data_IF_530217840416
#
_entry.id   IF_530217840416
#
_cell.length_a   1.000
_cell.length_b   1.000
_cell.length_c   1.000
_cell.angle_alpha   90.00
_cell.angle_beta   90.00
_cell.angle_gamma   90.00
#
_symmetry.space_group_name_H-M   'P 1'
#
loop_
_entity.id
_entity.type
_entity.pdbx_description
1 polymer ?
#
# COMPACT_ATOMS: atom_id res chain seq x y z
N UNK A 1 -16.09 2.78 -11.01
CA UNK A 1 -14.74 1.99 -11.52
C UNK A 1 -14.05 1.57 -10.86
N UNK A 2 -13.54 0.07 -11.03
CA UNK A 2 -12.31 -0.37 -10.71
C UNK A 2 -11.22 -0.20 -10.67
N UNK A 3 -10.06 -0.01 -10.49
CA UNK A 3 -8.46 0.28 -11.39
C UNK A 3 -7.86 -1.18 -11.11
N UNK A 4 -7.35 -2.30 -12.27
CA UNK A 4 -6.47 -2.73 -11.98
C UNK A 4 -4.92 -2.38 -12.11
N UNK A 5 -4.22 -2.76 -10.95
CA UNK A 5 -2.47 -3.39 -10.85
C UNK A 5 -2.13 -4.13 -10.13
N UNK A 6 -0.84 -4.48 -9.81
CA UNK A 6 -0.32 -5.68 -8.48
C UNK A 6 1.07 -5.38 -8.45
N UNK A 7 1.27 -5.95 -7.53
CA UNK A 7 2.38 -6.23 -7.05
C UNK A 7 3.46 -7.05 -7.99
N UNK A 8 4.40 -6.89 -8.59
CA UNK A 8 5.23 -7.74 -9.18
C UNK A 8 6.63 -7.70 -8.70
N UNK A 9 6.90 -8.99 -8.67
CA UNK A 9 8.70 -9.57 -7.92
C UNK A 9 9.76 -9.31 -8.94
N UNK A 10 9.52 -9.39 -10.58
CA UNK A 10 10.27 -9.50 -11.42
C UNK A 10 10.27 -8.45 -12.48
N UNK A 11 11.28 -8.44 -13.22
CA UNK A 11 11.31 -6.85 -14.08
C UNK A 11 10.11 -8.03 -15.84
N UNK A 12 10.29 -8.75 -15.86
CA UNK A 12 9.25 -9.87 -16.66
C UNK A 12 7.79 -9.41 -16.44
N UNK A 13 7.83 -9.31 -15.06
CA UNK A 13 5.86 -9.18 -14.66
C UNK A 13 5.67 -7.89 -14.92
N UNK A 14 6.79 -6.33 -14.45
CA UNK A 14 6.37 -5.68 -15.29
C UNK A 14 6.23 -5.13 -16.83
N UNK A 15 6.90 -6.14 -17.70
CA UNK A 15 6.81 -6.31 -19.26
C UNK A 15 5.06 -6.70 -19.55
N UNK A 16 4.83 -7.16 -18.29
CA UNK A 16 4.22 -8.05 -18.95
C UNK A 16 2.22 -7.19 -18.09
N UNK A 17 2.45 -6.52 -17.50
CA UNK A 17 1.60 -5.09 -16.88
C UNK A 17 1.33 -4.31 -17.96
N UNK A 18 2.68 -3.84 -18.50
CA UNK A 18 2.72 -2.61 -19.49
C UNK A 18 1.70 -3.52 -21.01
N UNK A 19 1.90 -4.72 -21.31
CA UNK A 19 0.82 -5.01 -22.34
C UNK A 19 -0.11 -5.04 -22.32
N UNK A 20 -1.06 -4.94 -21.30
CA UNK A 20 -2.40 -4.70 -20.73
C UNK A 20 -3.19 -3.49 -19.85
N UNK A 21 -2.10 -2.07 -20.24
CA UNK A 21 -2.03 -0.62 -19.84
C UNK A 21 -2.27 -0.46 -18.73
N UNK A 22 -1.65 -1.37 -17.60
CA UNK A 22 -1.59 -0.44 -16.44
C UNK A 22 -1.18 0.48 -15.87
N UNK A 23 -2.35 1.55 -15.27
CA UNK A 23 -1.58 2.41 -14.95
C UNK A 23 -0.27 2.89 -13.47
N UNK A 24 -0.51 2.14 -13.01
CA UNK A 24 0.19 2.46 -11.50
C UNK A 24 0.65 0.58 -11.24
N UNK A 25 1.14 1.06 -10.38
CA UNK A 25 2.31 -0.40 -9.76
C UNK A 25 2.18 -0.30 -8.08
N UNK A 26 2.58 -1.43 -7.98
CA UNK A 26 3.22 -1.57 -6.30
C UNK A 26 4.21 -1.95 -6.04
N UNK A 27 4.85 -1.68 -5.09
CA UNK A 27 6.33 -2.60 -4.67
C UNK A 27 5.96 -2.74 -3.57
N UNK A 28 6.10 -4.23 -2.82
CA UNK A 28 6.15 -5.04 -1.72
C UNK A 28 7.08 -4.43 -0.66
N UNK A 29 7.06 -4.43 0.09
CA UNK A 29 8.33 -4.07 1.71
C UNK A 29 9.29 -5.06 1.51
N UNK A 30 9.11 -6.57 0.75
CA UNK A 30 10.33 -7.35 0.57
C UNK A 30 11.14 -6.60 -0.39
N UNK A 31 10.39 -6.57 -1.50
CA UNK A 31 11.09 -6.21 -2.63
C UNK A 31 12.22 -4.66 -2.50
N UNK A 32 11.95 -3.84 -1.17
CA UNK A 32 12.79 -2.95 -0.72
C UNK A 32 13.51 -3.18 -0.17
N UNK A 33 14.18 -4.36 0.52
CA UNK A 33 15.09 -5.01 0.84
C UNK A 33 16.32 -4.80 0.06
N UNK A 34 16.51 -5.09 -1.04
CA UNK A 34 16.98 -5.60 -2.18
C UNK A 34 17.68 -6.76 -1.94
N UNK A 35 17.43 -7.75 -0.80
CA UNK A 35 17.74 -9.53 -0.54
C UNK A 35 17.35 -10.22 -1.93
N UNK A 36 15.50 -10.18 -2.22
CA UNK A 36 15.45 -10.89 -3.30
C UNK A 36 15.89 -10.76 -4.53
N UNK A 37 16.09 -11.77 -5.83
CA UNK A 37 16.55 -12.06 -6.54
C UNK A 37 15.82 -10.91 -7.32
N UNK A 38 16.40 -9.96 -8.19
CA UNK A 38 15.68 -8.74 -9.22
C UNK A 38 15.10 -7.76 -8.48
N UNK A 39 15.19 -7.82 -7.52
CA UNK A 39 14.47 -6.26 -6.55
C UNK A 39 14.94 -5.18 -7.16
N UNK A 40 15.98 -5.17 -7.34
CA UNK A 40 16.64 -3.75 -8.38
C UNK A 40 16.29 -3.33 -9.52
N UNK A 41 15.91 -4.69 -10.62
CA UNK A 41 16.07 -4.66 -11.59
C UNK A 41 14.42 -4.84 -11.93
N UNK A 42 14.02 -5.09 -10.93
CA UNK A 42 12.17 -4.78 -10.83
C UNK A 42 11.18 -3.39 -10.59
N UNK A 43 12.31 -2.84 -9.70
CA UNK A 43 12.00 -1.21 -9.00
C UNK A 43 12.62 -0.28 -10.30
N UNK A 44 13.45 -0.39 -11.24
CA UNK A 44 14.23 0.12 -12.13
C UNK A 44 13.13 -0.33 -13.38
N UNK A 45 12.62 -1.22 -13.93
CA UNK A 45 11.64 -1.61 -14.84
C UNK A 45 10.69 -0.29 -14.69
N UNK A 46 9.47 -0.84 -13.06
CA UNK A 46 8.75 0.29 -12.88
C UNK A 46 9.17 1.39 -12.93
N UNK A 47 10.02 1.64 -12.34
CA UNK A 47 10.70 3.32 -12.23
C UNK A 47 10.64 3.76 -13.85
N UNK A 48 11.22 3.12 -14.75
CA UNK A 48 11.24 3.43 -16.24
C UNK A 48 9.60 3.99 -16.78
N UNK A 49 8.86 3.48 -16.79
CA UNK A 49 7.44 3.83 -17.03
C UNK A 49 6.97 5.42 -16.72
N UNK A 50 7.68 5.83 -15.97
CA UNK A 50 7.29 7.28 -15.16
C UNK A 50 5.47 7.05 -14.66
N UNK A 51 4.96 5.78 -14.50
CA UNK A 51 4.13 5.85 -13.97
C UNK A 51 3.75 5.77 -12.11
N UNK A 52 2.90 5.76 -11.53
CA UNK A 52 2.65 6.07 -10.17
C UNK A 52 3.01 5.07 -9.69
N UNK A 53 3.54 4.66 -8.57
CA UNK A 53 4.16 3.70 -8.02
C UNK A 53 4.08 4.33 -6.29
N UNK A 54 2.75 3.01 -5.77
CA UNK A 54 3.11 2.76 -4.41
C UNK A 54 3.72 2.01 -3.71
N UNK A 55 4.47 2.21 -2.74
CA UNK A 55 5.84 1.65 -2.13
C UNK A 55 5.38 1.61 -0.53
N UNK A 56 4.93 -0.09 0.15
CA UNK A 56 4.97 -0.01 1.07
C UNK A 56 6.46 -0.57 1.88
N UNK A 57 6.53 0.07 2.96
CA UNK A 57 7.87 0.54 3.64
C UNK A 57 8.11 -1.04 4.84
N UNK A 58 7.41 -1.79 5.06
CA UNK A 58 6.99 -2.71 6.25
C UNK A 58 8.42 -3.36 7.09
N UNK A 59 9.42 -3.86 6.17
CA UNK A 59 10.44 -4.02 6.24
C UNK A 59 11.68 -3.43 6.20
N UNK A 60 11.73 -2.11 6.46
CA UNK A 60 12.63 -1.46 7.06
C UNK A 60 13.52 -1.12 5.50
N UNK A 61 12.94 -0.60 4.49
CA UNK A 61 14.16 -0.41 3.24
C UNK A 61 14.50 0.93 3.09
N UNK A 62 15.78 0.52 2.14
CA UNK A 62 16.19 2.11 2.04
C UNK A 62 15.73 3.02 0.94
N UNK A 63 14.79 3.98 1.88
CA UNK A 63 13.75 5.27 1.60
C UNK A 63 15.00 5.60 0.23
N UNK A 64 15.81 6.23 0.56
CA UNK A 64 16.46 6.98 -0.81
C UNK A 64 17.37 6.75 -1.81
N UNK A 65 17.75 5.47 -1.50
CA UNK A 65 18.29 4.33 -2.34
C UNK A 65 17.13 4.01 -3.42
N UNK A 66 15.88 3.45 -2.89
CA UNK A 66 14.63 3.83 -3.63
C UNK A 66 14.23 4.69 -4.72
N UNK A 67 14.27 5.88 -3.52
CA UNK A 67 13.89 7.46 -4.42
C UNK A 67 14.64 7.60 -5.77
N UNK A 68 16.56 7.18 -5.53
CA UNK A 68 17.45 7.21 -6.61
C UNK A 68 17.09 6.53 -7.94
N UNK A 69 16.02 5.53 -8.24
CA UNK A 69 15.40 4.53 -9.62
C UNK A 69 14.37 5.78 -9.46
N UNK A 70 13.10 6.82 -9.40
CA UNK A 70 12.22 7.10 -9.45
C UNK A 70 12.70 8.68 -10.28
N UNK A 71 13.34 9.01 -11.36
CA UNK A 71 13.62 10.13 -12.00
C UNK A 71 12.28 11.05 -12.83
N UNK A 72 11.14 10.00 -13.19
CA UNK A 72 9.93 10.73 -13.82
C UNK A 72 8.94 10.90 -13.02
N UNK A 73 8.76 10.32 -12.12
CA UNK A 73 7.37 9.99 -11.33
C UNK A 73 7.90 10.03 -9.60
N UNK A 74 7.03 10.45 -8.78
CA UNK A 74 6.98 10.76 -7.66
C UNK A 74 6.39 9.17 -6.71
N UNK A 75 7.07 8.73 -6.44
CA UNK A 75 6.81 7.13 -5.32
C UNK A 75 5.66 7.86 -4.55
N UNK A 76 4.68 7.02 -3.79
CA UNK A 76 3.56 6.95 -2.72
C UNK A 76 4.32 6.04 -1.37
N UNK A 77 4.77 6.94 -0.49
CA UNK A 77 5.45 5.63 0.37
C UNK A 77 4.36 5.17 1.15
N UNK A 78 3.60 3.95 1.49
CA UNK A 78 2.78 3.55 2.20
C UNK A 78 3.72 2.89 4.55
N UNK A 79 2.94 3.98 5.48
CA UNK A 79 3.33 3.12 6.62
C UNK A 79 2.87 1.63 6.71
N UNK A 80 3.80 0.69 6.85
CA UNK A 80 3.59 -0.46 7.10
C UNK A 80 4.06 -1.29 7.70
N UNK A 81 3.73 -2.17 9.02
CA UNK A 81 4.37 -3.38 9.30
C UNK A 81 3.97 -4.47 9.21
N UNK A 82 5.23 -5.25 8.48
CA UNK A 82 4.80 -6.84 7.85
C UNK A 82 4.71 -8.10 8.94
N UNK A 83 3.79 -7.46 9.68
CA UNK A 83 3.26 -8.63 10.53
C UNK A 83 1.70 -9.29 10.28
N UNK A 84 1.48 -10.55 10.64
CA UNK A 84 -0.11 -11.16 10.27
C UNK A 84 -0.73 -11.88 10.90
N UNK A 85 -1.71 -11.27 11.51
CA UNK A 85 -1.87 -10.04 12.14
C UNK A 85 -0.98 -8.83 12.71
N UNK A 86 -1.13 -7.71 12.37
CA UNK A 86 -0.33 -6.90 13.09
C UNK A 86 -1.43 -6.62 14.29
N UNK A 87 -0.86 -7.02 15.38
CA UNK A 87 -1.61 -5.69 16.52
C UNK A 87 -1.84 -4.33 16.68
N UNK A 88 -2.80 -3.59 16.85
CA UNK A 88 -3.28 -2.67 16.76
C UNK A 88 -2.12 -1.71 17.50
N UNK A 89 -1.80 -2.04 19.11
CA UNK A 89 -0.69 -1.23 19.67
C UNK A 89 0.55 -0.99 19.23
N UNK A 90 0.96 -2.24 18.27
CA UNK A 90 2.72 -1.98 17.94
C UNK A 90 2.18 -0.95 16.42
N UNK A 91 1.35 -0.23 16.16
CA UNK A 91 1.05 0.69 15.41
C UNK A 91 2.06 2.18 16.16
N UNK A 92 3.32 2.51 15.11
CA UNK A 92 3.47 3.89 15.57
C UNK A 92 3.06 4.84 14.95
N UNK A 93 1.99 5.76 15.39
CA UNK A 93 0.70 6.51 14.62
C UNK A 93 1.47 7.37 14.39
N UNK A 94 2.48 8.29 15.47
CA UNK A 94 3.97 9.64 15.31
C UNK A 94 4.42 9.06 13.98
N UNK A 95 4.94 8.40 13.37
CA UNK A 95 5.25 7.88 12.33
C UNK A 95 4.56 7.19 11.05
N UNK A 96 3.64 6.84 11.21
CA UNK A 96 2.26 6.59 10.55
C UNK A 96 2.44 7.43 9.34
N UNK A 97 1.77 8.47 10.01
CA UNK A 97 1.18 9.98 9.45
C UNK A 97 2.27 10.60 9.10
N UNK A 98 3.40 10.48 9.01
CA UNK A 98 4.62 10.88 7.92
C UNK A 98 4.42 10.43 6.51
N UNK A 99 3.93 9.18 6.65
CA UNK A 99 3.20 8.79 4.89
C UNK A 99 2.91 9.07 5.06
N UNK A 100 2.41 9.20 2.83
CA UNK A 100 1.83 9.50 2.21
C UNK A 100 0.30 8.17 2.21
N UNK A 101 0.48 6.60 2.47
CA UNK A 101 -0.07 6.17 2.71
C UNK A 101 0.07 4.79 3.62
N UNK A 102 -1.41 4.01 4.12
CA UNK A 102 -0.64 2.77 4.86
C UNK A 102 -1.48 1.67 4.53
N UNK A 103 -0.74 1.26 4.36
CA UNK A 103 -0.55 -0.67 3.96
C UNK A 103 -1.08 -1.39 5.21
N UNK A 104 -2.39 -1.71 5.71
CA UNK A 104 -3.03 -2.59 7.38
C UNK A 104 -2.91 -3.85 6.85
N UNK A 105 -2.47 -4.14 8.13
CA UNK A 105 -2.22 -6.14 8.43
C UNK A 105 -3.18 -6.16 9.11
N UNK A 106 -3.68 -5.16 10.27
CA UNK A 106 -4.31 -5.37 11.49
C UNK A 106 -5.81 -6.18 11.08
N UNK A 107 -6.02 -6.51 12.20
CA UNK A 107 -8.05 -7.07 11.80
C UNK A 107 -8.47 -5.96 11.65
N UNK A 108 -9.89 -6.29 11.24
CA UNK A 108 -11.19 -5.30 10.68
C UNK A 108 -10.63 -4.29 10.10
N UNK A 109 -11.56 -2.88 10.03
CA UNK A 109 -10.70 -1.29 9.77
C UNK A 109 -10.59 -0.26 10.58
N UNK A 110 -10.76 -0.78 12.00
CA UNK A 110 -10.45 0.56 12.48
C UNK A 110 -8.65 1.40 12.46
N UNK A 111 -7.65 0.59 12.16
CA UNK A 111 -6.85 0.69 11.82
C UNK A 111 -6.77 2.21 10.83
N UNK A 112 -7.62 1.06 9.30
CA UNK A 112 -7.28 2.29 8.64
C UNK A 112 -8.24 3.41 8.60
N UNK A 113 -9.41 3.27 9.51
CA UNK A 113 -10.13 4.47 9.66
C UNK A 113 -9.38 5.89 10.54
N UNK A 114 -8.63 5.21 11.33
CA UNK A 114 -7.75 5.95 12.34
C UNK A 114 -6.38 6.67 11.47
N UNK A 115 -6.21 5.87 10.71
CA UNK A 115 -5.08 7.11 9.77
C UNK A 115 -5.51 8.01 9.27
N UNK A 116 -7.05 7.47 8.45
CA UNK A 116 -7.43 8.43 7.73
C UNK A 116 -8.13 9.78 8.30
N UNK A 117 -8.65 9.59 9.45
CA UNK A 117 -8.83 10.83 10.66
C UNK A 117 -7.81 11.64 11.14
N UNK A 118 -6.35 10.98 11.06
CA UNK A 118 -4.81 11.80 11.64
C UNK A 118 -4.84 12.33 10.09
N UNK A 119 -5.12 11.99 9.27
CA UNK A 119 -4.52 12.50 7.42
C UNK A 119 -5.26 13.49 7.46
N UNK A 120 -6.52 13.46 7.43
CA UNK A 120 -7.43 14.88 7.71
C UNK A 120 -6.88 15.41 8.07
N UNK A 121 -7.19 15.81 9.82
CA UNK A 121 -6.59 17.30 10.75
C UNK A 121 -5.25 17.43 10.28
N UNK A 122 -4.42 16.60 9.58
CA UNK A 122 -3.36 17.00 8.87
C UNK A 122 -3.25 17.64 8.04
N UNK A 123 -4.69 17.67 7.15
CA UNK A 123 -4.79 18.62 6.01
C UNK A 123 -4.08 17.97 4.72
N UNK A 124 -4.01 16.72 5.01
CA UNK A 124 -3.33 15.91 3.90
C UNK A 124 -4.02 16.02 2.51
N UNK A 125 -3.81 16.36 1.00
CA UNK A 125 -4.65 16.62 -0.01
C UNK A 125 -5.23 14.93 -0.15
N UNK A 126 -4.49 13.64 -0.18
CA UNK A 126 -4.85 12.50 -0.72
C UNK A 126 -4.17 12.14 0.70
N UNK A 127 -5.11 10.73 0.66
CA UNK A 127 -5.03 9.56 1.39
C UNK A 127 -5.29 8.03 0.92
N UNK A 128 -3.99 7.25 1.22
CA UNK A 128 -4.23 6.07 0.60
C UNK A 128 -4.08 4.89 1.70
N UNK A 129 -5.27 3.82 1.37
CA UNK A 129 -5.07 2.75 2.12
C UNK A 129 -5.64 1.63 1.50
N UNK A 130 -4.56 0.67 1.45
CA UNK A 130 -4.53 -0.61 1.06
C UNK A 130 -4.57 -1.27 2.23
N UNK A 131 -5.79 -2.59 2.36
CA UNK A 131 -6.31 -3.66 3.22
C UNK A 131 -6.59 -5.06 1.80
N UNK A 132 -5.91 -5.81 2.57
CA UNK A 132 -5.91 -7.70 2.11
C UNK A 132 -7.90 -7.72 1.97
N UNK A 133 -8.59 -8.53 1.07
CA UNK A 133 -9.84 -8.31 0.89
C UNK A 133 -10.06 -9.98 0.61
N UNK A 134 -11.11 -10.53 1.14
CA UNK A 134 -11.10 -12.14 1.32
C UNK A 134 -12.58 -12.07 0.81
N UNK A 135 -13.20 -13.64 0.04
CA UNK A 135 -14.44 -14.26 0.13
C UNK A 135 -14.63 -14.53 1.69
N UNK A 136 -15.42 -14.52 2.17
CA UNK A 136 -16.03 -15.02 3.38
C UNK A 136 -15.54 -16.31 3.54
N UNK A 137 -15.48 -17.65 2.35
CA UNK A 137 -15.79 -19.11 2.40
C UNK A 137 -13.57 -19.07 2.19
N UNK A 138 -13.04 -18.05 2.18
CA UNK A 138 -11.74 -18.40 1.61
C UNK A 138 -10.86 -18.63 3.10
N UNK A 139 -9.78 -19.61 2.57
CA UNK A 139 -8.74 -20.29 3.76
C UNK A 139 -7.43 -20.12 3.48
N UNK A 140 -7.07 -19.23 2.42
CA UNK A 140 -5.89 -18.74 2.19
C UNK A 140 -4.77 -18.34 3.26
N UNK A 141 -3.22 -18.09 2.84
CA UNK A 141 -2.38 -17.86 3.64
C UNK A 141 -2.55 -16.76 5.02
N UNK A 142 -3.36 -15.24 3.77
CA UNK A 142 -3.57 -14.14 4.33
C UNK A 142 -4.85 -14.06 5.00
N UNK A 143 -5.96 -14.90 4.76
CA UNK A 143 -7.22 -14.89 4.98
C UNK A 143 -7.50 -14.56 6.30
N UNK A 144 -6.70 -14.80 7.48
CA UNK A 144 -6.86 -14.25 8.76
C UNK A 144 -6.77 -12.90 9.21
N UNK A 145 -5.88 -12.20 7.87
CA UNK A 145 -5.65 -10.63 8.25
C UNK A 145 -6.68 -9.95 7.20
N UNK A 146 -7.09 -10.64 6.04
CA UNK A 146 -8.30 -10.13 5.12
C UNK A 146 -9.83 -9.90 5.62
N UNK A 147 -9.51 -8.55 5.31
CA UNK A 147 -11.46 -7.99 5.42
C UNK A 147 -12.09 -9.14 4.52
N UNK A 148 -13.56 -9.07 5.21
CA UNK A 148 -14.48 -9.46 3.75
C UNK A 148 -15.40 -8.04 2.85
N UNK A 149 -16.05 -9.01 2.00
CA UNK A 149 -16.55 -7.59 1.04
C UNK A 149 -18.08 -6.71 1.86
N UNK A 150 -18.13 -7.35 3.35
CA UNK A 150 -19.04 -6.08 3.95
C UNK A 150 -18.43 -5.39 4.61
N UNK A 151 -16.81 -5.60 5.35
CA UNK A 151 -16.26 -4.95 6.11
C UNK A 151 -15.26 -3.86 4.82
N UNK A 152 -14.92 -4.32 3.80
CA UNK A 152 -14.71 -3.42 2.55
C UNK A 152 -15.73 -2.21 2.37
N UNK A 153 -17.02 -2.41 1.89
CA UNK A 153 -18.30 -1.67 2.12
C UNK A 153 -17.93 -0.64 3.38
N UNK A 154 -17.79 -1.16 4.50
CA UNK A 154 -17.74 -0.26 6.19
C UNK A 154 -16.72 1.04 5.70
N UNK A 155 -15.86 0.14 5.44
CA UNK A 155 -14.60 0.89 5.17
C UNK A 155 -14.81 2.31 4.31
N UNK A 156 -15.02 1.70 3.07
CA UNK A 156 -15.35 2.66 2.00
C UNK A 156 -16.32 4.00 2.52
N UNK A 157 -17.50 3.59 2.86
CA UNK A 157 -18.49 4.41 3.73
C UNK A 157 -17.77 5.38 4.42
N UNK A 158 -16.71 5.01 5.51
CA UNK A 158 -16.52 5.58 6.47
C UNK A 158 -15.38 6.66 5.93
N UNK A 159 -14.22 6.08 4.76
CA UNK A 159 -13.32 6.72 4.50
C UNK A 159 -14.04 7.94 3.62
N UNK A 160 -15.49 7.97 2.96
CA UNK A 160 -16.33 8.77 2.38
C UNK A 160 -16.52 9.67 3.24
N UNK A 161 -17.23 9.54 4.11
CA UNK A 161 -17.32 10.65 5.46
C UNK A 161 -16.49 11.18 6.11
N UNK A 162 -15.30 10.91 6.33
CA UNK A 162 -14.51 11.48 6.93
C UNK A 162 -13.63 12.78 5.59
N UNK A 163 -13.53 12.24 4.55
CA UNK A 163 -13.49 13.07 3.18
C UNK A 163 -14.06 14.15 3.15
N UNK A 164 -15.34 14.05 3.50
CA UNK A 164 -16.35 15.35 3.08
C UNK A 164 -17.00 16.21 4.74
N UNK A 165 -16.20 15.56 5.76
CA UNK A 165 -16.10 15.76 7.05
C UNK A 165 -15.26 17.14 7.61
N UNK A 166 -15.64 17.90 8.04
CA UNK A 166 -15.03 19.44 9.07
C UNK A 166 -14.36 18.78 10.15
N UNK A 167 -13.71 18.25 9.97
CA UNK A 167 -12.40 17.62 10.99
C UNK A 167 -10.80 17.86 11.23
#
# INVERSE_FOLDING_TARGET
KIEFFCSTFYPEAVIFLESINVKKYKIASRTCLFTDPFSSETIREKAKTGKSVFISMGMGGNKRKILNFFSKSKPIFCYCISQYPLPFKKIKWSDAIKFDGFSDHTEGITASILFSILKKQKKSKSIYIEKHVKLKTSKGPDASTSIDTEQLNELNNNLRLIATSKI
#
